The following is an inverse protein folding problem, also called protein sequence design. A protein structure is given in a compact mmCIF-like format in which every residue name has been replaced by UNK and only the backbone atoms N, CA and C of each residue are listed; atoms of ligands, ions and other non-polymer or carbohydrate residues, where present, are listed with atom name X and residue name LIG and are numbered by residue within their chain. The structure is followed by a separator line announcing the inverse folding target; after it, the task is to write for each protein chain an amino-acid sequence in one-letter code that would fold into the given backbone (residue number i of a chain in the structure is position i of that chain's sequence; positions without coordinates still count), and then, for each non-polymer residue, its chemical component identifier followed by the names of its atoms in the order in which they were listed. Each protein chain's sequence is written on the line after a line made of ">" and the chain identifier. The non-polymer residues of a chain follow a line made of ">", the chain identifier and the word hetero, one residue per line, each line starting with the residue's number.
data_IF_683342088063
#
_entry.id   IF_683342088063
#
_cell.length_a   1.000
_cell.length_b   1.000
_cell.length_c   1.000
_cell.angle_alpha   90.00
_cell.angle_beta   90.00
_cell.angle_gamma   90.00
#
_symmetry.space_group_name_H-M   'P 1'
#
loop_
_entity.id
_entity.type
_entity.pdbx_description
1 polymer ?
#
# COMPACT_ATOMS: atom_id res chain seq x y z
N UNK A 1 -13.65 -54.82 -39.08
CA UNK A 1 -12.90 -54.51 -38.28
C UNK A 1 -12.88 -52.69 -37.73
N UNK A 2 -14.20 -52.52 -36.65
CA UNK A 2 -14.14 -51.33 -35.82
C UNK A 2 -13.22 -51.53 -34.50
N UNK A 3 -12.49 -50.02 -34.75
CA UNK A 3 -13.49 -48.87 -33.70
C UNK A 3 -12.60 -47.69 -33.86
N UNK A 4 -13.68 -46.63 -33.67
CA UNK A 4 -14.32 -46.04 -32.60
C UNK A 4 -13.84 -44.69 -32.47
N UNK A 5 -14.90 -43.57 -32.10
CA UNK A 5 -14.45 -42.24 -32.29
C UNK A 5 -13.37 -41.70 -30.48
N UNK A 6 -12.80 -40.74 -30.98
CA UNK A 6 -11.69 -39.93 -29.93
C UNK A 6 -12.37 -38.39 -30.30
N UNK A 7 -13.10 -37.83 -29.27
CA UNK A 7 -12.45 -36.74 -28.58
C UNK A 7 -13.35 -36.37 -27.70
N UNK A 8 -12.44 -36.33 -26.81
CA UNK A 8 -12.29 -36.23 -24.86
C UNK A 8 -12.34 -34.92 -24.78
N UNK A 9 -13.49 -34.50 -24.42
CA UNK A 9 -13.83 -33.05 -23.99
C UNK A 9 -13.39 -33.00 -22.45
N UNK A 10 -11.65 -32.44 -22.64
CA UNK A 10 -10.93 -31.55 -21.70
C UNK A 10 -11.30 -30.43 -21.15
N UNK A 11 -12.02 -30.57 -19.89
CA UNK A 11 -12.39 -29.18 -19.09
C UNK A 11 -10.76 -28.70 -18.71
N UNK A 12 -10.25 -27.61 -19.49
CA UNK A 12 -9.15 -26.74 -18.45
C UNK A 12 -10.05 -26.07 -17.78
N UNK A 13 -10.16 -26.29 -16.35
CA UNK A 13 -9.95 -25.61 -15.20
C UNK A 13 -8.69 -24.73 -15.38
N UNK A 14 -9.16 -23.41 -15.91
CA UNK A 14 -7.63 -22.99 -15.27
C UNK A 14 -8.08 -22.32 -13.67
N UNK A 15 -6.91 -22.82 -13.03
CA UNK A 15 -6.55 -22.07 -11.87
C UNK A 15 -6.51 -20.77 -12.14
N UNK A 16 -7.19 -19.67 -11.67
CA UNK A 16 -6.91 -18.32 -11.46
C UNK A 16 -5.83 -18.49 -10.65
N UNK A 17 -4.54 -17.79 -10.85
CA UNK A 17 -3.60 -17.39 -9.79
C UNK A 17 -4.28 -15.68 -9.31
N UNK A 18 -4.07 -16.07 -8.05
CA UNK A 18 -4.68 -15.25 -7.05
C UNK A 18 -2.94 -14.33 -7.11
N UNK A 19 -2.94 -13.27 -7.06
CA UNK A 19 -1.95 -12.79 -7.12
C UNK A 19 -1.95 -12.38 -5.65
N UNK A 20 -1.48 -12.97 -4.75
CA UNK A 20 -1.32 -12.19 -3.16
C UNK A 20 -0.45 -11.28 -2.93
N UNK A 21 -0.39 -9.94 -2.53
CA UNK A 21 0.34 -9.12 -2.70
C UNK A 21 1.60 -9.50 -1.29
N UNK A 22 2.67 -9.59 -1.52
CA UNK A 22 3.92 -9.94 -1.28
C UNK A 22 4.40 -9.07 -0.25
N UNK A 23 3.59 -7.66 0.17
CA UNK A 23 3.38 -6.64 1.03
C UNK A 23 2.51 -6.61 2.03
N UNK A 24 2.80 -6.74 3.24
CA UNK A 24 2.05 -6.66 4.47
C UNK A 24 1.28 -5.29 4.79
N UNK A 25 2.03 -4.10 3.89
CA UNK A 25 1.56 -2.54 3.97
C UNK A 25 0.53 -2.13 2.88
N UNK A 26 0.30 -1.56 2.31
CA UNK A 26 -0.02 -0.78 1.06
C UNK A 26 -1.19 0.41 1.23
N UNK A 27 -0.16 1.70 0.79
CA UNK A 27 -0.56 3.19 0.82
C UNK A 27 -0.63 3.55 -0.37
N UNK A 28 -1.67 4.67 -0.75
CA UNK A 28 -1.62 5.08 -1.53
C UNK A 28 -1.65 6.70 -1.21
N UNK A 29 -0.76 7.61 -1.34
CA UNK A 29 -0.07 8.79 -1.67
C UNK A 29 -0.55 10.24 -2.78
N UNK A 30 -1.07 11.09 -2.44
CA UNK A 30 -1.50 12.17 -3.62
C UNK A 30 -1.21 13.29 -3.33
N UNK A 31 -0.84 14.60 -4.32
CA UNK A 31 -0.37 15.44 -3.44
C UNK A 31 -1.55 16.42 -3.62
N UNK A 32 -2.15 16.88 -2.49
CA UNK A 32 -3.41 17.85 -2.80
C UNK A 32 -3.49 19.10 -3.20
N UNK A 33 -2.22 20.07 -3.51
CA UNK A 33 -2.19 21.31 -3.39
C UNK A 33 -1.71 21.70 -2.35
N UNK A 34 -1.02 23.41 -2.18
CA UNK A 34 -1.25 24.36 -1.18
C UNK A 34 0.02 23.53 -0.38
N UNK A 35 0.86 22.76 -0.70
CA UNK A 35 1.96 22.01 0.46
C UNK A 35 1.45 21.05 0.76
N UNK A 36 0.21 20.26 0.49
CA UNK A 36 -0.25 19.25 1.12
C UNK A 36 -0.22 17.63 0.71
N UNK A 37 0.50 16.88 1.25
CA UNK A 37 0.69 15.66 0.64
C UNK A 37 -0.84 14.67 1.85
N UNK A 38 -1.19 14.06 1.24
CA UNK A 38 -2.36 13.14 1.54
C UNK A 38 -2.17 11.92 1.30
N UNK A 39 -2.07 10.60 2.31
CA UNK A 39 -1.74 8.99 2.45
C UNK A 39 -2.74 8.48 2.89
N UNK A 40 -3.43 7.33 2.30
CA UNK A 40 -4.32 6.51 3.00
C UNK A 40 -4.16 5.07 3.05
N UNK A 41 -4.02 4.00 3.89
CA UNK A 41 -3.92 3.05 4.37
C UNK A 41 -5.05 1.94 3.54
N UNK A 42 -4.17 1.44 2.36
CA UNK A 42 -5.40 0.66 2.04
C UNK A 42 -5.51 -0.67 2.43
N UNK A 43 -4.09 -1.50 2.66
CA UNK A 43 -3.97 -2.25 3.38
C UNK A 43 -3.42 -2.62 4.62
N UNK A 44 -3.42 -2.50 6.10
CA UNK A 44 -2.81 -2.87 7.11
C UNK A 44 -2.13 -3.88 7.61
N UNK A 45 -0.84 -3.95 8.02
CA UNK A 45 0.08 -5.19 8.65
C UNK A 45 -0.93 -5.71 9.13
N UNK A 46 -0.75 -6.83 8.82
CA UNK A 46 -1.57 -8.32 9.88
C UNK A 46 -0.36 -8.97 10.63
N UNK A 47 1.36 -9.00 10.00
CA UNK A 47 2.30 -9.36 11.19
C UNK A 47 2.01 -8.33 12.26
N UNK A 48 2.54 -8.75 13.50
CA UNK A 48 2.16 -8.23 15.08
C UNK A 48 3.62 -7.07 14.39
N UNK A 49 3.14 -5.83 15.06
CA UNK A 49 4.27 -4.75 15.19
C UNK A 49 5.67 -5.03 15.56
N UNK A 50 6.46 -4.54 14.28
CA UNK A 50 7.65 -5.06 14.51
C UNK A 50 8.57 -4.30 15.33
N UNK A 51 9.11 -4.86 17.08
CA UNK A 51 9.77 -4.06 17.58
C UNK A 51 11.15 -3.79 17.50
N UNK A 52 11.54 -3.31 15.83
CA UNK A 52 12.69 -2.55 15.86
C UNK A 52 11.96 -1.44 15.13
N UNK A 53 10.69 -1.42 14.95
CA UNK A 53 10.06 0.38 15.01
C UNK A 53 9.70 0.80 16.33
N UNK A 54 10.24 0.07 17.19
CA UNK A 54 9.87 0.27 18.70
C UNK A 54 10.95 1.72 18.85
N UNK A 55 10.27 2.75 19.82
CA UNK A 55 10.84 4.21 20.19
C UNK A 55 12.56 3.61 20.98
N UNK A 56 12.44 2.87 21.60
CA UNK A 56 12.98 2.05 22.44
C UNK A 56 14.74 1.81 22.12
N UNK A 57 14.70 1.24 20.22
CA UNK A 57 15.72 0.43 19.77
C UNK A 57 15.90 1.42 18.93
N UNK A 58 15.94 2.58 19.08
CA UNK A 58 16.12 3.34 18.19
C UNK A 58 16.74 4.87 18.72
N UNK A 59 18.01 5.37 19.49
CA UNK A 59 18.24 6.58 20.43
C UNK A 59 17.42 7.97 20.25
N UNK A 60 16.16 8.24 19.63
CA UNK A 60 15.23 8.81 19.89
C UNK A 60 14.00 8.65 19.81
N UNK A 61 12.88 8.08 20.65
CA UNK A 61 11.85 7.65 20.77
C UNK A 61 11.07 8.97 19.60
N UNK A 62 10.46 7.66 18.61
CA UNK A 62 9.04 9.21 17.69
C UNK A 62 8.25 9.24 18.65
N UNK A 63 7.47 10.24 17.94
CA UNK A 63 6.02 10.64 18.08
C UNK A 63 5.16 8.89 17.87
N UNK A 64 3.86 8.62 19.26
CA UNK A 64 3.24 8.05 19.12
C UNK A 64 2.46 7.59 17.27
N UNK A 65 2.32 8.81 16.71
CA UNK A 65 1.52 8.61 15.36
C UNK A 65 2.56 7.97 14.07
N UNK A 66 3.91 8.39 14.46
CA UNK A 66 4.92 8.03 13.82
C UNK A 66 5.13 6.53 13.45
N UNK A 67 4.81 6.14 14.85
CA UNK A 67 4.94 4.41 14.79
C UNK A 67 3.88 3.89 14.14
N UNK A 68 2.51 4.67 14.74
CA UNK A 68 1.70 4.09 13.91
C UNK A 68 1.38 3.73 12.60
N UNK A 69 1.90 5.31 11.77
CA UNK A 69 2.28 5.27 10.24
C UNK A 69 3.07 3.98 10.11
N UNK A 70 4.04 4.18 9.91
CA UNK A 70 5.26 3.42 10.12
C UNK A 70 5.02 1.94 10.24
N UNK A 71 4.15 1.52 11.21
CA UNK A 71 3.48 0.25 11.68
C UNK A 71 2.75 -0.32 10.37
N UNK A 72 1.57 1.18 9.63
CA UNK A 72 0.79 0.27 8.69
C UNK A 72 -0.41 -0.03 9.69
N UNK A 73 -0.28 0.51 10.90
CA UNK A 73 -1.38 -0.28 12.05
C UNK A 73 -2.85 0.05 11.41
N UNK A 74 -3.70 -0.94 11.98
CA UNK A 74 -5.01 -0.79 11.70
C UNK A 74 -5.95 0.14 12.09
N UNK A 75 -5.37 0.65 13.50
CA UNK A 75 -5.76 2.27 13.63
C UNK A 75 -6.08 3.04 12.82
N UNK A 76 -4.77 3.09 11.72
CA UNK A 76 -5.14 3.79 10.62
C UNK A 76 -5.84 3.57 9.05
N UNK A 77 -6.47 2.41 9.59
CA UNK A 77 -7.82 1.89 8.11
C UNK A 77 -9.03 3.37 8.36
N UNK A 78 -8.93 3.61 7.27
CA UNK A 78 -9.66 4.99 6.72
C UNK A 78 -9.27 6.17 7.77
N UNK A 79 -8.22 6.31 7.77
CA UNK A 79 -7.57 7.30 8.38
C UNK A 79 -7.22 8.12 7.24
N UNK A 80 -7.25 9.51 7.09
CA UNK A 80 -6.32 10.23 6.38
C UNK A 80 -5.29 10.83 6.65
N UNK A 81 -3.75 10.50 6.57
CA UNK A 81 -2.42 10.92 7.29
C UNK A 81 -2.26 12.24 6.19
N UNK A 82 -2.08 13.26 6.66
CA UNK A 82 -1.92 14.72 6.25
C UNK A 82 -0.46 15.01 6.45
N UNK A 83 0.45 15.60 5.44
CA UNK A 83 1.77 15.52 5.36
C UNK A 83 2.19 16.70 5.13
N UNK A 84 2.27 17.96 5.56
CA UNK A 84 2.50 19.18 5.19
C UNK A 84 4.09 19.39 5.19
N UNK A 85 3.74 20.18 3.56
CA UNK A 85 5.12 20.14 3.15
C UNK A 85 5.45 21.93 3.20
N UNK A 86 6.59 22.17 3.75
CA UNK A 86 7.02 23.72 3.63
C UNK A 86 7.21 24.37 2.43
N UNK A 87 6.57 24.04 1.24
CA UNK A 87 6.25 24.89 0.24
C UNK A 87 5.69 24.01 -1.05
N UNK A 88 5.28 25.05 -2.03
CA UNK A 88 4.82 24.12 -3.19
C UNK A 88 6.05 23.65 -3.34
N UNK A 89 5.80 21.87 -3.91
CA UNK A 89 7.13 21.16 -4.50
C UNK A 89 7.10 21.27 -6.18
N UNK A 90 7.94 21.55 -6.65
CA UNK A 90 8.68 22.06 -7.99
C UNK A 90 8.63 20.44 -8.68
N UNK A 91 9.31 19.62 -7.83
CA UNK A 91 9.48 18.33 -8.31
C UNK A 91 8.52 17.34 -8.03
N UNK A 92 7.28 16.59 -8.56
CA UNK A 92 6.82 15.59 -7.95
C UNK A 92 7.32 14.21 -7.71
N UNK A 93 8.64 14.32 -8.44
CA UNK A 93 9.16 12.71 -8.08
C UNK A 93 10.19 12.89 -6.53
N UNK A 94 9.52 13.93 -6.29
CA UNK A 94 10.81 14.34 -4.94
C UNK A 94 9.73 14.07 -4.16
N UNK A 95 8.23 14.56 -3.80
CA UNK A 95 7.31 14.46 -3.68
C UNK A 95 7.19 12.76 -3.21
N UNK A 96 6.88 12.42 -4.48
CA UNK A 96 6.61 10.59 -4.38
C UNK A 96 8.37 10.02 -3.59
N UNK A 97 8.64 10.18 -3.66
CA UNK A 97 10.06 9.77 -2.95
C UNK A 97 9.77 10.12 -0.91
N UNK A 98 8.96 11.01 -1.11
CA UNK A 98 9.28 11.98 0.26
C UNK A 98 7.61 11.10 0.96
N UNK A 99 6.87 10.88 0.22
CA UNK A 99 5.43 10.23 0.13
C UNK A 99 6.28 8.94 0.65
N UNK A 100 6.74 8.07 -0.48
CA UNK A 100 7.23 6.44 -0.02
C UNK A 100 8.07 6.43 1.61
N UNK A 101 9.05 7.00 1.89
CA UNK A 101 9.90 7.57 2.70
C UNK A 101 8.88 7.90 4.21
N UNK A 102 7.84 8.99 3.96
CA UNK A 102 7.56 9.10 5.53
C UNK A 102 6.17 7.95 5.75
N UNK A 103 5.77 7.02 5.01
CA UNK A 103 5.02 5.80 4.92
C UNK A 103 5.70 4.61 5.25
N UNK A 104 6.19 4.36 4.41
CA UNK A 104 7.14 2.88 4.62
C UNK A 104 8.43 3.23 5.30
N UNK A 105 9.08 4.31 5.43
CA UNK A 105 10.45 4.10 6.06
C UNK A 105 11.79 3.57 4.62
N UNK A 106 12.14 2.38 5.71
CA UNK A 106 13.10 1.83 4.76
C UNK A 106 12.70 0.19 4.68
N UNK A 107 11.37 0.00 5.05
CA UNK A 107 10.94 -1.34 5.26
C UNK A 107 10.64 -1.66 3.74
N UNK A 108 11.08 -3.39 3.33
CA UNK A 108 10.83 -3.67 2.14
C UNK A 108 9.60 -4.37 1.83
N UNK A 109 8.39 -4.60 3.08
CA UNK A 109 7.17 -5.12 3.20
C UNK A 109 6.22 -4.32 3.09
N UNK A 110 6.85 -3.13 2.31
CA UNK A 110 5.42 -1.92 2.64
C UNK A 110 5.58 -1.39 0.69
N UNK A 111 4.41 -0.83 0.61
CA UNK A 111 4.16 -0.75 -0.73
C UNK A 111 3.20 0.65 -0.66
N UNK A 112 3.83 1.97 -1.42
CA UNK A 112 3.38 2.88 -1.56
C UNK A 112 3.24 3.45 -3.18
N UNK A 113 2.23 3.45 -3.41
CA UNK A 113 1.98 3.85 -4.84
C UNK A 113 1.15 5.39 -4.75
N UNK A 114 1.30 6.09 -5.64
CA UNK A 114 1.56 7.43 -6.07
C UNK A 114 0.61 7.86 -6.78
N UNK A 115 -0.53 8.46 -6.70
CA UNK A 115 -1.91 8.46 -7.36
C UNK A 115 -1.92 10.20 -7.92
N UNK A 116 -2.06 10.76 -9.25
CA UNK A 116 -2.10 11.58 -9.31
C UNK A 116 -3.46 12.49 -8.76
N UNK A 117 -4.06 11.86 -9.42
CA UNK A 117 -5.72 12.25 -8.95
C UNK A 117 -6.60 11.14 -7.80
N UNK A 118 -7.79 12.12 -7.58
CA UNK A 118 -8.56 10.81 -6.46
C UNK A 118 -9.75 9.83 -7.17
N UNK A 119 -9.82 10.22 -8.39
CA UNK A 119 -10.41 9.04 -9.51
C UNK A 119 -9.50 8.04 -9.26
N UNK A 120 -8.02 8.04 -9.80
CA UNK A 120 -6.79 6.89 -9.41
C UNK A 120 -7.10 6.33 -8.60
N UNK A 121 -7.35 6.97 -7.14
CA UNK A 121 -7.04 6.54 -5.64
C UNK A 121 -8.61 5.88 -5.38
N UNK A 122 -9.58 6.13 -6.18
CA UNK A 122 -11.19 5.09 -5.89
C UNK A 122 -10.47 3.85 -6.76
N UNK A 123 -9.81 3.81 -8.13
CA UNK A 123 -10.00 2.93 -8.94
C UNK A 123 -8.89 1.60 -8.13
N UNK A 124 -7.83 2.29 -7.31
CA UNK A 124 -7.09 1.48 -6.57
C UNK A 124 -7.53 0.54 -5.34
N UNK A 125 -8.72 1.76 -4.65
CA UNK A 125 -9.28 1.05 -3.51
C UNK A 125 -10.62 0.09 -3.73
N UNK A 126 -10.49 0.02 -5.45
CA UNK A 126 -11.84 -0.83 -5.51
C UNK A 126 -11.05 -2.22 -5.97
N UNK A 127 -9.88 -1.82 -6.70
CA UNK A 127 -8.79 -3.51 -6.82
C UNK A 127 -8.77 -4.41 -5.88
N UNK A 128 -8.26 -3.09 -4.73
CA UNK A 128 -8.12 -3.82 -3.30
C UNK A 128 -9.01 -4.98 -2.61
N UNK A 129 -10.44 -3.93 -2.58
CA UNK A 129 -11.53 -4.65 -2.19
C UNK A 129 -12.82 -5.68 -3.01
N UNK A 130 -12.11 -5.88 -4.26
CA UNK A 130 -12.32 -7.27 -5.33
C UNK A 130 -11.49 -8.53 -5.24
N UNK A 131 -10.46 -8.59 -4.30
CA UNK A 131 -9.99 -10.00 -4.08
C UNK A 131 -10.46 -10.51 -2.85
N UNK A 132 -11.08 -11.59 -3.17
CA UNK A 132 -11.70 -12.17 -2.65
C UNK A 132 -10.69 -13.24 -1.15
#
# INVERSE_FOLDING_TARGET
>A
MRPLAILLFGMLFTSGVHAQSIYDRDWACWYQGAGKLNCLLLKASTSPQDPTLDPATRGRPLPGDVHLILAGSEALQSSLVEIPLMNDPEDMLLVEQLARVSVCGDTSDCRMTFVSTEQELALLQESITSQP
#
